data_IF_789857371085
#
_entry.id   IF_789857371085
#
_cell.length_a   1.000
_cell.length_b   1.000
_cell.length_c   1.000
_cell.angle_alpha   90.00
_cell.angle_beta   90.00
_cell.angle_gamma   90.00
#
_symmetry.space_group_name_H-M   'P 1'
#
loop_
_entity.id
_entity.type
_entity.pdbx_description
1 polymer ?
#
# COMPACT_ATOMS: atom_id res chain seq x y z
N UNK A 1 -2.15 -6.77 -26.26
CA UNK A 1 -2.66 -5.28 -25.50
C UNK A 1 -2.12 -4.36 -26.03
N UNK A 2 -2.26 -2.90 -26.58
CA UNK A 2 -1.99 -1.68 -26.92
C UNK A 2 -1.55 -0.85 -25.39
N UNK A 3 -0.20 -1.03 -25.70
CA UNK A 3 0.12 -0.16 -24.22
C UNK A 3 0.31 1.38 -24.47
N UNK A 4 -0.03 2.35 -25.55
CA UNK A 4 -0.27 3.19 -25.27
C UNK A 4 -1.63 3.59 -25.61
N UNK A 5 -2.34 2.99 -25.92
CA UNK A 5 -3.84 2.88 -25.28
C UNK A 5 -4.18 2.45 -23.75
N UNK A 6 -3.34 2.07 -23.16
CA UNK A 6 -3.34 1.33 -21.79
C UNK A 6 -2.84 2.87 -20.42
N UNK A 7 -1.88 3.98 -21.28
CA UNK A 7 -1.56 4.43 -20.92
C UNK A 7 -2.62 6.17 -20.92
N UNK A 8 -3.26 6.33 -22.32
CA UNK A 8 -3.62 7.02 -22.65
C UNK A 8 -5.48 6.85 -21.55
N UNK A 9 -5.55 5.28 -21.65
CA UNK A 9 -6.69 5.33 -20.64
C UNK A 9 -6.68 6.02 -18.87
N UNK A 10 -5.29 5.50 -19.05
CA UNK A 10 -4.53 5.44 -17.13
C UNK A 10 -4.60 7.00 -17.01
N UNK A 11 -4.10 8.16 -17.93
CA UNK A 11 -4.41 9.74 -17.74
C UNK A 11 -6.05 10.01 -17.91
N UNK A 12 -6.63 9.52 -18.70
CA UNK A 12 -8.01 10.19 -18.51
C UNK A 12 -8.53 9.53 -17.62
N UNK A 13 -8.43 8.13 -16.75
CA UNK A 13 -8.99 8.24 -15.44
C UNK A 13 -8.52 8.79 -14.40
N UNK A 14 -7.37 9.46 -14.39
CA UNK A 14 -6.51 10.11 -13.12
C UNK A 14 -6.80 11.81 -13.44
N UNK A 15 -7.95 12.47 -14.66
CA UNK A 15 -8.29 13.65 -15.05
C UNK A 15 -7.67 14.50 -15.80
N UNK A 16 -6.32 13.65 -16.37
CA UNK A 16 -5.62 14.33 -17.83
C UNK A 16 -6.03 14.31 -19.01
N UNK A 17 -5.79 15.21 -19.89
CA UNK A 17 -5.84 14.91 -21.14
C UNK A 17 -5.08 14.21 -21.53
N UNK A 18 -5.37 13.20 -22.20
CA UNK A 18 -3.87 12.23 -22.61
C UNK A 18 -3.58 12.97 -23.39
N UNK A 19 -4.06 13.57 -24.97
CA UNK A 19 -3.86 14.04 -26.20
C UNK A 19 -2.32 15.25 -25.68
N UNK A 20 -2.35 15.40 -24.74
CA UNK A 20 -1.37 16.52 -24.42
C UNK A 20 0.11 15.70 -23.93
N UNK A 21 -0.06 14.34 -24.13
CA UNK A 21 1.04 13.60 -23.77
C UNK A 21 1.95 12.78 -24.67
N UNK A 22 3.35 13.24 -25.26
CA UNK A 22 3.98 11.70 -25.96
C UNK A 22 3.88 10.83 -25.22
N UNK A 23 3.61 9.82 -25.82
CA UNK A 23 4.33 8.09 -25.43
C UNK A 23 4.94 7.33 -25.97
N UNK A 24 6.20 7.00 -25.35
CA UNK A 24 6.87 6.38 -25.88
C UNK A 24 6.76 5.02 -25.30
N UNK A 25 7.12 3.84 -25.98
CA UNK A 25 7.10 2.56 -25.23
C UNK A 25 8.45 1.89 -25.67
N UNK A 26 9.37 1.57 -24.71
CA UNK A 26 10.56 0.58 -24.15
C UNK A 26 10.35 -0.40 -23.64
N UNK A 27 9.92 -1.49 -24.34
CA UNK A 27 10.09 -2.71 -23.84
C UNK A 27 10.64 -3.59 -24.17
N UNK A 28 11.30 -4.27 -23.22
CA UNK A 28 12.21 -5.86 -23.30
C UNK A 28 11.03 -7.01 -22.77
N UNK A 29 11.60 -8.17 -23.54
CA UNK A 29 11.74 -9.50 -23.14
C UNK A 29 11.95 -9.44 -21.33
N UNK A 30 11.67 -10.73 -20.82
CA UNK A 30 12.46 -10.95 -19.73
C UNK A 30 13.96 -11.72 -19.84
N UNK A 31 14.83 -11.71 -19.16
CA UNK A 31 16.15 -12.63 -19.15
C UNK A 31 15.84 -13.66 -19.12
N UNK A 32 16.26 -14.60 -20.09
CA UNK A 32 16.15 -16.14 -20.35
C UNK A 32 16.82 -17.02 -18.51
N UNK A 33 17.88 -15.99 -18.13
CA UNK A 33 18.82 -16.34 -17.07
C UNK A 33 17.89 -16.18 -15.81
N UNK A 34 16.77 -15.53 -15.73
CA UNK A 34 15.84 -15.28 -14.43
C UNK A 34 14.87 -16.01 -14.69
N UNK A 35 14.37 -16.10 -16.22
CA UNK A 35 13.55 -17.12 -16.27
C UNK A 35 13.40 -18.47 -16.19
N UNK A 36 14.24 -19.34 -16.22
CA UNK A 36 15.03 -20.56 -15.82
C UNK A 36 15.08 -20.79 -14.82
N UNK A 37 15.35 -19.59 -13.42
CA UNK A 37 15.33 -19.49 -12.03
C UNK A 37 14.10 -19.38 -11.54
N UNK A 38 13.39 -18.69 -12.14
CA UNK A 38 11.99 -18.45 -11.68
C UNK A 38 10.96 -19.75 -11.70
N UNK A 39 11.22 -20.17 -13.14
CA UNK A 39 9.88 -21.34 -13.66
C UNK A 39 11.08 -22.68 -13.42
N UNK A 40 11.54 -23.05 -12.70
CA UNK A 40 12.09 -24.09 -11.94
C UNK A 40 12.86 -23.58 -11.06
N UNK A 41 12.26 -23.84 -9.54
CA UNK A 41 12.79 -23.29 -8.28
C UNK A 41 14.17 -23.74 -8.08
N UNK A 42 15.08 -23.46 -6.89
CA UNK A 42 16.51 -24.63 -6.79
C UNK A 42 15.66 -25.50 -5.97
N UNK A 43 14.77 -25.72 -5.25
CA UNK A 43 14.06 -27.12 -4.56
C UNK A 43 13.61 -28.16 -5.68
N UNK A 44 13.10 -27.96 -6.88
CA UNK A 44 12.39 -28.38 -7.89
C UNK A 44 14.03 -28.97 -8.87
N UNK A 45 14.65 -28.10 -8.95
CA UNK A 45 16.34 -28.73 -9.53
C UNK A 45 16.63 -29.56 -8.68
N UNK A 46 16.27 -29.87 -7.43
CA UNK A 46 17.01 -30.86 -6.95
C UNK A 46 16.07 -31.75 -6.09
N UNK A 47 14.93 -31.76 -7.11
CA UNK A 47 14.13 -33.20 -6.91
C UNK A 47 12.51 -33.06 -5.95
N UNK A 48 12.44 -31.84 -5.96
CA UNK A 48 11.20 -31.88 -4.77
C UNK A 48 10.21 -31.27 -5.73
N UNK A 49 9.43 -32.54 -5.94
CA UNK A 49 8.14 -32.32 -7.04
C UNK A 49 6.54 -31.45 -6.39
N UNK A 50 6.93 -31.37 -5.45
CA UNK A 50 5.71 -30.48 -4.51
C UNK A 50 5.36 -29.34 -5.00
N UNK A 51 4.37 -29.18 -5.83
CA UNK A 51 3.16 -27.98 -6.37
C UNK A 51 3.91 -26.52 -5.76
N UNK A 52 3.96 -26.50 -4.39
CA UNK A 52 4.83 -25.38 -4.13
C UNK A 52 5.95 -24.83 -4.35
N UNK A 53 6.92 -26.21 -4.23
CA UNK A 53 8.19 -25.69 -5.15
C UNK A 53 8.43 -25.71 -6.14
N UNK A 54 7.82 -25.42 -7.58
CA UNK A 54 7.78 -25.83 -8.41
C UNK A 54 8.69 -24.02 -8.60
N UNK A 55 8.29 -23.21 -8.34
CA UNK A 55 8.58 -21.77 -8.80
C UNK A 55 9.17 -21.06 -7.53
N UNK A 56 10.86 -20.91 -8.12
CA UNK A 56 11.38 -20.03 -7.39
C UNK A 56 11.05 -18.16 -7.05
N UNK A 57 11.58 -17.47 -6.05
CA UNK A 57 11.09 -15.97 -6.13
C UNK A 57 12.14 -15.49 -7.49
N UNK A 58 10.90 -14.45 -7.71
CA UNK A 58 11.93 -13.61 -9.13
C UNK A 58 12.94 -12.86 -8.60
N UNK A 59 13.21 -12.66 -7.75
CA UNK A 59 14.64 -11.95 -6.93
C UNK A 59 14.91 -11.99 -5.18
N UNK A 60 16.35 -11.61 -5.11
CA UNK A 60 16.39 -11.58 -3.48
C UNK A 60 15.46 -10.70 -3.14
N UNK A 61 15.23 -10.08 -1.66
CA UNK A 61 14.89 -9.11 -1.35
C UNK A 61 14.24 -9.94 0.50
N UNK A 62 14.12 -8.38 1.37
CA UNK A 62 13.16 -9.14 2.12
C UNK A 62 11.59 -7.81 2.30
N UNK A 63 10.76 -8.61 2.83
CA UNK A 63 9.04 -7.67 2.96
C UNK A 63 9.24 -7.82 4.22
N UNK A 64 7.98 -6.69 4.13
CA UNK A 64 7.64 -6.55 5.57
C UNK A 64 5.46 -6.40 5.49
N UNK A 65 5.46 -6.64 6.84
CA UNK A 65 4.03 -6.41 6.91
C UNK A 65 3.94 -6.35 8.06
N UNK A 66 2.95 -5.36 8.05
CA UNK A 66 2.66 -4.65 9.11
C UNK A 66 1.06 -4.59 9.57
N UNK A 67 0.32 -4.68 11.07
CA UNK A 67 -0.92 -4.29 11.26
C UNK A 67 -0.70 -4.07 12.57
N UNK A 68 -2.02 -3.19 13.18
CA UNK A 68 -2.31 -3.09 14.30
C UNK A 68 -3.72 -2.79 14.67
N UNK A 69 -3.87 -2.21 15.99
CA UNK A 69 -5.12 -2.23 16.33
C UNK A 69 -5.77 -0.44 16.49
N UNK A 70 -5.18 0.25 15.84
CA UNK A 70 -5.84 1.57 15.87
C UNK A 70 -7.22 1.79 14.30
N UNK A 71 -7.16 0.91 13.77
CA UNK A 71 -8.38 1.26 12.76
C UNK A 71 -9.03 -0.13 12.94
N UNK A 72 -10.11 -0.35 12.43
CA UNK A 72 -10.94 -1.55 11.94
C UNK A 72 -10.04 -2.25 10.49
N UNK A 73 -9.82 -1.53 9.60
CA UNK A 73 -9.00 -2.19 8.33
C UNK A 73 -7.04 -2.82 9.32
N UNK A 74 -6.99 -3.11 10.17
CA UNK A 74 -6.01 -3.30 11.28
C UNK A 74 -4.48 -2.23 10.53
N UNK A 75 -4.39 -1.06 10.44
CA UNK A 75 -3.57 -0.17 10.18
C UNK A 75 -3.35 1.29 10.40
N UNK A 76 -2.37 1.74 11.06
CA UNK A 76 -1.95 2.99 11.60
C UNK A 76 -3.04 4.12 11.29
N UNK A 77 -3.38 4.68 12.25
CA UNK A 77 -4.46 5.72 12.09
C UNK A 77 -3.97 6.91 11.10
N UNK A 78 -2.88 7.51 11.14
CA UNK A 78 -2.40 8.37 9.76
C UNK A 78 -2.50 8.59 8.53
N UNK A 79 -2.11 7.07 8.66
CA UNK A 79 -1.94 6.70 7.16
C UNK A 79 -3.73 6.69 6.66
N UNK A 80 -4.34 5.78 7.19
CA UNK A 80 -5.77 5.95 6.63
C UNK A 80 -6.72 7.51 6.51
N UNK A 81 -6.35 8.18 7.75
CA UNK A 81 -6.81 9.37 7.29
C UNK A 81 -5.82 10.22 6.06
N UNK A 82 -4.79 10.43 6.12
CA UNK A 82 -4.52 10.55 5.22
C UNK A 82 -4.93 10.20 3.21
N UNK A 83 -5.33 8.98 3.16
CA UNK A 83 -5.84 8.02 2.44
C UNK A 83 -7.28 8.34 1.87
N UNK A 84 -8.05 8.88 3.12
CA UNK A 84 -9.25 8.98 3.06
C UNK A 84 -9.14 10.48 2.56
N UNK A 85 -8.43 11.10 3.39
CA UNK A 85 -8.86 12.41 2.94
C UNK A 85 -8.37 12.56 1.17
N UNK A 86 -7.36 12.02 0.58
CA UNK A 86 -6.80 12.32 -1.27
C UNK A 86 -8.00 11.16 -1.39
N UNK A 87 -8.45 9.94 -1.11
CA UNK A 87 -9.86 9.59 -1.74
C UNK A 87 -11.41 10.65 -2.05
N UNK A 88 -11.36 11.18 -1.25
CA UNK A 88 -12.77 12.37 -0.79
C UNK A 88 -11.85 13.39 -1.67
N UNK A 89 -10.67 13.93 -2.13
CA UNK A 89 -10.20 14.82 -3.12
C UNK A 89 -10.48 14.59 -4.36
N UNK A 90 -10.17 13.14 -4.87
CA UNK A 90 -10.56 12.48 -5.57
C UNK A 90 -11.74 12.09 -5.99
N UNK A 91 -12.66 11.86 -5.00
CA UNK A 91 -14.33 11.83 -5.16
C UNK A 91 -15.21 13.39 -5.44
N UNK A 92 -14.87 14.42 -4.93
CA UNK A 92 -15.25 15.98 -4.63
C UNK A 92 -14.91 16.53 -6.32
N UNK A 93 -13.18 16.12 -6.93
CA UNK A 93 -12.89 16.47 -8.10
C UNK A 93 -13.77 15.89 -8.87
N UNK A 94 -14.13 14.47 -9.22
CA UNK A 94 -15.03 13.54 -10.20
C UNK A 94 -16.64 14.30 -10.03
N UNK A 95 -16.97 14.29 -9.35
CA UNK A 95 -18.21 14.66 -8.48
C UNK A 95 -18.56 15.81 -9.10
N UNK A 96 -17.50 16.72 -9.39
CA UNK A 96 -17.96 18.39 -9.34
C UNK A 96 -18.34 18.74 -8.18
N UNK A 97 -18.34 18.32 -6.77
CA UNK A 97 -18.74 18.57 -5.22
C UNK A 97 -18.26 19.74 -4.84
N UNK A 98 -16.99 19.76 -5.68
CA UNK A 98 -15.77 21.27 -5.10
C UNK A 98 -15.42 22.01 -6.66
N UNK A 99 -16.03 22.54 -7.11
CA UNK A 99 -15.41 23.36 -8.45
C UNK A 99 -14.48 24.12 -8.30
N UNK A 100 -13.40 23.90 -8.82
CA UNK A 100 -12.07 24.68 -9.44
C UNK A 100 -10.96 23.85 -9.05
N UNK A 101 -10.96 22.43 -8.37
CA UNK A 101 -9.70 21.85 -7.99
C UNK A 101 -9.38 20.83 -9.42
N UNK A 102 -7.78 20.27 -9.62
CA UNK A 102 -7.72 19.47 -10.50
C UNK A 102 -6.85 18.75 -9.49
N UNK A 103 -6.21 17.42 -10.61
CA UNK A 103 -6.06 15.99 -9.89
C UNK A 103 -4.87 16.26 -9.13
N UNK A 104 -3.78 16.86 -9.09
CA UNK A 104 -2.73 16.98 -8.19
C UNK A 104 -3.26 17.20 -6.72
N UNK A 105 -2.79 16.39 -5.79
CA UNK A 105 -3.30 16.45 -4.19
C UNK A 105 -2.81 15.61 -3.52
N UNK A 106 -2.37 16.58 -1.92
CA UNK A 106 -1.60 15.66 -1.30
C UNK A 106 -2.20 15.96 0.49
N UNK A 107 -2.19 15.22 0.94
CA UNK A 107 -2.92 15.33 2.56
C UNK A 107 -1.46 14.38 3.60
N UNK A 108 -1.21 15.06 4.27
CA UNK A 108 -0.68 15.00 5.87
C UNK A 108 -1.14 14.75 7.02
N UNK A 109 -1.31 14.03 8.01
CA UNK A 109 -1.82 13.87 9.12
C UNK A 109 -0.86 13.82 10.32
N UNK A 110 -0.83 14.22 11.33
CA UNK A 110 -0.02 13.97 12.37
C UNK A 110 -1.02 13.37 13.54
N UNK A 111 -1.08 12.43 14.39
CA UNK A 111 -2.12 12.08 15.52
C UNK A 111 -0.87 11.59 16.70
N UNK A 112 -1.48 12.42 17.29
CA UNK A 112 -0.71 12.13 18.97
C UNK A 112 -1.26 10.76 19.70
N UNK A 113 -0.29 10.42 19.76
CA UNK A 113 -0.52 8.57 20.62
C UNK A 113 -0.16 9.23 22.27
N UNK A 114 -0.89 8.16 23.13
CA UNK A 114 -0.43 8.08 24.33
C UNK A 114 0.56 7.04 24.59
N UNK A 115 1.19 6.90 26.04
CA UNK A 115 1.77 5.95 25.97
C UNK A 115 1.94 4.11 25.51
N UNK A 116 0.51 4.10 25.91
CA UNK A 116 0.12 2.68 25.60
C UNK A 116 -0.06 2.51 23.87
N UNK A 117 0.49 3.93 22.73
CA UNK A 117 0.89 3.50 21.87
C UNK A 117 -0.67 3.48 21.19
N UNK A 118 -1.82 4.12 21.42
CA UNK A 118 -2.99 4.19 21.64
C UNK A 118 -3.69 5.67 20.61
N UNK A 119 -4.08 6.09 19.75
CA UNK A 119 -4.62 7.42 19.40
C UNK A 119 -5.45 8.05 19.86
N UNK A 120 -5.21 9.31 20.17
CA UNK A 120 -5.47 9.96 21.28
C UNK A 120 -6.49 11.37 20.65
N UNK A 121 -5.57 11.96 19.64
CA UNK A 121 -6.07 13.05 18.86
C UNK A 121 -5.23 13.05 17.49
N UNK A 122 -6.28 14.32 16.16
CA UNK A 122 -5.69 14.26 15.17
C UNK A 122 -5.11 16.32 15.79
N UNK A 123 -3.61 16.13 15.79
CA UNK A 123 -3.09 17.58 16.04
C UNK A 123 -2.68 18.37 14.59
N UNK A 124 -2.67 17.76 13.70
CA UNK A 124 -2.68 18.64 12.60
C UNK A 124 -3.00 17.66 11.42
N UNK A 125 -3.55 18.11 10.47
CA UNK A 125 -4.03 18.27 9.09
C UNK A 125 -3.60 19.30 8.31
N UNK A 126 -2.92 18.60 7.36
CA UNK A 126 -2.21 19.55 6.02
C UNK A 126 -2.72 19.38 4.86
N UNK A 127 -3.60 19.90 4.18
CA UNK A 127 -3.94 19.54 2.02
C UNK A 127 -3.14 20.09 1.69
N UNK A 128 -2.34 20.00 0.57
CA UNK A 128 -2.42 20.68 -0.83
C UNK A 128 -3.23 20.06 -1.69
N UNK A 129 -3.71 21.03 -2.52
CA UNK A 129 -4.43 20.74 -3.84
C UNK A 129 -4.30 21.35 -4.73
N UNK A 130 -4.39 21.00 -5.74
CA UNK A 130 -4.40 21.77 -6.92
C UNK A 130 -5.42 22.58 -7.32
N UNK A 131 -5.68 23.51 -7.81
CA UNK A 131 -6.67 24.62 -8.16
C UNK A 131 -6.54 25.62 -9.33
N UNK A 132 -8.01 26.08 -9.93
CA UNK A 132 -7.69 26.94 -10.38
C UNK A 132 -7.06 27.95 -10.48
N UNK A 133 -6.75 29.18 -11.03
CA UNK A 133 -6.25 29.89 -10.77
C UNK A 133 -7.18 31.20 -10.20
N UNK A 134 -8.67 31.13 -10.76
CA UNK A 134 -9.67 32.38 -10.29
C UNK A 134 -10.45 31.70 -8.42
N UNK A 135 -9.73 30.21 -8.65
CA UNK A 135 -10.80 29.81 -7.08
C UNK A 135 -10.18 31.01 -6.02
N UNK A 136 -11.12 31.31 -5.22
CA UNK A 136 -11.26 31.88 -4.21
C UNK A 136 -10.60 31.09 -2.93
N UNK A 137 -9.30 31.50 -2.41
CA UNK A 137 -8.72 30.83 -1.37
C UNK A 137 -9.33 30.33 0.09
N UNK A 138 -10.78 31.35 0.15
CA UNK A 138 -10.81 31.26 1.76
C UNK A 138 -12.08 30.01 1.39
N UNK A 139 -12.71 30.23 0.42
CA UNK A 139 -13.62 29.38 -0.48
C UNK A 139 -13.66 28.20 -0.26
N UNK A 140 -12.15 27.85 -1.02
CA UNK A 140 -11.09 26.74 -0.81
C UNK A 140 -10.71 26.19 0.40
N UNK A 141 -10.30 27.34 1.18
CA UNK A 141 -9.96 26.19 2.53
C UNK A 141 -10.98 26.15 3.50
N UNK A 142 -12.58 26.31 3.35
CA UNK A 142 -13.97 26.30 4.25
C UNK A 142 -14.59 25.03 3.34
N UNK A 143 -14.04 24.69 2.08
CA UNK A 143 -14.78 23.63 1.05
C UNK A 143 -13.63 22.41 1.81
N UNK A 144 -13.01 22.57 1.37
CA UNK A 144 -12.11 21.24 2.26
C UNK A 144 -11.75 21.01 3.70
N UNK A 145 -11.90 21.96 4.61
CA UNK A 145 -12.05 21.53 5.65
C UNK A 145 -13.36 20.90 6.06
N UNK A 146 -14.22 21.48 5.37
CA UNK A 146 -15.81 20.81 5.95
C UNK A 146 -16.80 19.56 5.15
N UNK A 147 -16.01 19.41 3.84
CA UNK A 147 -16.56 18.52 2.63
C UNK A 147 -15.09 17.58 3.02
N UNK A 148 -14.14 17.62 3.30
CA UNK A 148 -13.13 16.62 3.07
C UNK A 148 -12.67 16.12 4.30
N UNK A 149 -11.50 17.29 5.12
CA UNK A 149 -11.36 16.90 6.45
C UNK A 149 -12.29 16.41 7.53
N UNK A 150 -13.20 17.30 7.55
CA UNK A 150 -13.69 16.73 8.77
C UNK A 150 -14.23 15.55 8.22
N UNK A 151 -15.14 15.46 7.39
CA UNK A 151 -15.84 13.80 7.31
C UNK A 151 -14.50 12.74 6.82
N UNK A 152 -13.62 12.73 6.06
CA UNK A 152 -12.30 11.86 6.46
C UNK A 152 -11.81 11.45 8.05
N UNK A 153 -11.97 12.69 9.01
CA UNK A 153 -11.16 11.96 10.34
C UNK A 153 -12.60 11.87 11.49
N UNK A 154 -13.98 12.18 10.66
CA UNK A 154 -15.24 12.08 11.80
C UNK A 154 -15.40 10.48 12.06
N UNK A 155 -15.03 9.32 11.16
CA UNK A 155 -15.55 8.09 11.56
C UNK A 155 -14.53 7.25 12.79
N UNK A 156 -13.44 8.03 13.33
CA UNK A 156 -11.69 7.47 13.86
C UNK A 156 -11.76 8.69 15.06
N UNK A 157 -11.46 9.69 14.69
CA UNK A 157 -11.46 11.08 15.71
C UNK A 157 -11.21 11.97 15.37
N UNK A 158 -12.98 12.74 15.72
CA UNK A 158 -13.12 13.97 14.85
C UNK A 158 -12.14 15.42 15.48
N UNK A 159 -12.10 16.21 14.20
CA UNK A 159 -11.48 17.25 14.54
C UNK A 159 -11.98 18.46 15.31
N UNK A 160 -10.81 18.54 16.66
CA UNK A 160 -11.33 19.68 17.93
C UNK A 160 -10.74 20.87 17.48
N UNK A 161 -11.35 21.58 18.10
CA UNK A 161 -10.83 23.22 18.06
C UNK A 161 -9.13 23.47 17.99
N UNK A 162 -8.72 22.20 18.66
CA UNK A 162 -7.40 22.47 19.24
C UNK A 162 -6.39 21.74 17.60
N UNK A 163 -7.11 21.55 16.70
CA UNK A 163 -6.73 20.51 15.69
C UNK A 163 -5.82 21.92 14.75
N UNK A 164 -4.87 21.60 14.36
CA UNK A 164 -4.33 22.26 13.29
C UNK A 164 -4.55 22.14 11.85
N UNK A 165 -5.26 23.30 11.50
CA UNK A 165 -5.98 22.43 9.73
C UNK A 165 -5.01 23.33 8.76
N UNK A 166 -4.34 22.97 7.93
CA UNK A 166 -3.37 23.92 6.85
C UNK A 166 -3.80 23.57 5.60
N UNK A 167 -4.60 24.57 5.12
CA UNK A 167 -5.02 24.56 3.60
C UNK A 167 -4.09 24.62 2.85
N UNK A 168 -3.49 24.24 1.81
CA UNK A 168 -2.50 24.76 1.00
C UNK A 168 -1.71 25.80 1.89
N UNK A 169 -1.07 25.37 2.60
CA UNK A 169 0.13 26.78 3.23
C UNK A 169 1.08 27.22 2.69
N UNK A 170 1.51 26.31 1.51
CA UNK A 170 2.26 27.06 0.21
C UNK A 170 2.32 28.14 -0.35
N UNK A 171 0.70 28.92 -0.64
CA UNK A 171 -0.21 29.48 -0.67
C UNK A 171 -1.20 28.93 -2.16
N UNK A 172 -0.70 29.47 -3.20
CA UNK A 172 -1.76 29.28 -4.95
C UNK A 172 -0.98 27.75 -5.10
N UNK A 173 -1.46 26.83 -5.74
CA UNK A 173 -1.34 25.37 -6.44
C UNK A 173 -1.75 25.47 -7.51
N UNK A 174 -1.67 26.12 -8.50
CA UNK A 174 -2.12 26.45 -10.00
C UNK A 174 -1.65 25.10 -10.91
N UNK A 175 0.00 25.32 -10.91
CA UNK A 175 0.13 24.30 -12.13
C UNK A 175 1.00 23.28 -11.01
N UNK A 176 0.43 22.10 -11.62
CA UNK A 176 0.89 20.54 -11.08
C UNK A 176 0.92 19.26 -11.59
N UNK A 177 0.97 17.85 -11.29
CA UNK A 177 0.94 16.97 -12.07
C UNK A 177 2.08 16.86 -12.85
N UNK A 178 2.40 16.23 -13.90
CA UNK A 178 3.88 15.94 -14.73
C UNK A 178 4.66 17.07 -15.64
N UNK A 179 3.78 18.22 -15.17
CA UNK A 179 3.78 19.50 -15.89
C UNK A 179 5.00 20.31 -14.70
N UNK A 180 4.70 19.96 -13.52
CA UNK A 180 5.47 20.65 -12.60
C UNK A 180 6.47 19.48 -11.83
N UNK A 181 6.28 18.25 -11.85
CA UNK A 181 6.93 17.50 -11.74
C UNK A 181 7.40 16.33 -12.04
N UNK A 182 8.71 15.53 -12.01
CA UNK A 182 8.83 14.02 -13.05
C UNK A 182 8.29 13.23 -11.94
N UNK A 183 7.25 12.38 -12.29
CA UNK A 183 6.93 10.98 -11.65
C UNK A 183 7.91 9.73 -12.06
N UNK A 184 8.14 8.90 -11.08
CA UNK A 184 8.20 7.89 -11.81
C UNK A 184 7.56 6.74 -10.74
N UNK A 185 7.40 5.54 -11.18
CA UNK A 185 7.35 4.35 -10.68
C UNK A 185 7.97 3.49 -9.23
N UNK A 186 7.00 2.96 -8.50
CA UNK A 186 7.79 2.90 -7.02
C UNK A 186 8.23 4.16 -6.19
N UNK A 187 8.23 5.61 -6.56
CA UNK A 187 8.69 6.41 -5.62
C UNK A 187 7.54 7.11 -4.42
N UNK A 188 6.30 6.13 -3.94
CA UNK A 188 5.66 6.37 -3.46
C UNK A 188 5.46 4.90 -1.99
N UNK A 189 6.64 4.57 -2.00
CA UNK A 189 6.47 3.44 -1.11
C UNK A 189 5.72 3.12 0.16
N UNK A 190 6.38 4.45 1.24
CA UNK A 190 5.41 4.73 1.96
C UNK A 190 4.03 4.81 2.25
N UNK A 191 3.63 5.25 1.12
CA UNK A 191 2.61 5.72 0.65
C UNK A 191 1.62 4.74 0.61
N UNK A 192 2.02 3.62 -0.35
CA UNK A 192 1.68 2.14 -0.84
C UNK A 192 1.36 1.40 0.60
N UNK A 193 2.45 1.42 1.29
CA UNK A 193 2.86 0.30 2.68
C UNK A 193 1.90 1.26 3.94
N UNK A 194 3.01 1.16 4.83
CA UNK A 194 2.45 1.74 6.13
C UNK A 194 2.64 3.44 6.47
N UNK A 195 2.86 4.47 5.80
CA UNK A 195 2.52 5.57 5.96
C UNK A 195 4.06 5.97 6.62
N UNK A 196 5.48 4.70 6.96
CA UNK A 196 6.86 5.15 7.45
C UNK A 196 6.55 4.33 9.07
N UNK A 197 5.39 3.89 9.21
CA UNK A 197 5.58 3.71 11.00
C UNK A 197 5.81 2.35 10.85
N UNK A 198 6.16 1.47 9.79
CA UNK A 198 6.27 0.19 9.64
C UNK A 198 7.91 0.37 9.06
N UNK A 199 8.21 -1.01 9.33
CA UNK A 199 9.64 -1.35 8.04
C UNK A 199 9.52 -1.78 7.03
N UNK A 200 10.23 -1.68 5.92
CA UNK A 200 9.79 -1.58 4.93
C UNK A 200 11.25 -2.41 3.66
N UNK A 201 10.90 -3.69 3.00
CA UNK A 201 12.02 -4.09 1.99
C UNK A 201 12.61 -3.23 1.14
N UNK A 202 11.89 -2.17 0.75
CA UNK A 202 12.53 -0.97 -0.63
C UNK A 202 11.79 -1.83 -2.08
N UNK A 203 11.46 -3.10 -1.94
CA UNK A 203 11.04 -3.23 -3.26
C UNK A 203 9.37 -2.59 -3.80
N UNK A 204 9.74 -1.76 -4.92
CA UNK A 204 8.36 -1.00 -5.39
C UNK A 204 6.94 -2.20 -5.96
N UNK A 205 6.13 -1.96 -5.60
CA UNK A 205 4.65 -3.05 -6.01
C UNK A 205 4.33 -3.35 -7.69
N UNK A 206 4.13 -1.89 -8.30
CA UNK A 206 3.35 -1.06 -9.26
C UNK A 206 4.27 -1.68 -10.27
N UNK A 207 3.58 -2.40 -11.65
CA UNK A 207 4.67 -2.53 -12.80
C UNK A 207 4.95 -3.95 -12.06
N UNK A 208 4.76 -4.96 -11.14
CA UNK A 208 5.29 -6.04 -11.68
C UNK A 208 3.97 -7.00 -11.38
N UNK A 209 4.22 -8.49 -11.87
CA UNK A 209 3.66 -9.70 -12.04
C UNK A 209 3.89 -10.28 -10.70
N UNK A 210 2.63 -11.48 -10.07
CA UNK A 210 3.03 -11.90 -8.88
C UNK A 210 4.12 -12.88 -8.53
N UNK A 211 4.78 -13.42 -9.83
CA UNK A 211 6.29 -13.86 -8.96
C UNK A 211 7.11 -12.95 -8.46
N UNK A 212 7.07 -11.40 -8.31
CA UNK A 212 8.01 -10.91 -8.02
C UNK A 212 8.24 -10.82 -6.21
N UNK A 213 8.33 -11.24 -5.88
CA UNK A 213 8.75 -11.02 -3.91
C UNK A 213 8.10 -10.05 -3.31
N UNK A 214 8.62 -8.75 -4.09
CA UNK A 214 8.52 -7.61 -3.43
C UNK A 214 7.21 -7.54 -3.00
N UNK A 215 6.41 -7.94 -4.19
CA UNK A 215 5.08 -7.61 -4.18
C UNK A 215 4.20 -8.82 -3.30
N UNK A 216 4.12 -10.16 -3.83
CA UNK A 216 3.11 -11.17 -3.14
C UNK A 216 3.50 -11.57 -2.18
N UNK A 217 5.28 -11.40 -1.86
CA UNK A 217 5.83 -11.69 -0.47
C UNK A 217 5.08 -10.82 0.89
N UNK A 218 5.25 -9.39 0.38
CA UNK A 218 4.68 -8.11 1.21
C UNK A 218 3.25 -8.52 1.52
N UNK A 219 2.47 -8.88 0.64
CA UNK A 219 1.44 -9.21 0.77
C UNK A 219 0.98 -10.36 1.53
N UNK A 220 1.56 -11.35 1.15
CA UNK A 220 1.57 -12.33 2.72
C UNK A 220 2.10 -12.00 4.11
N UNK A 221 3.11 -11.37 4.24
CA UNK A 221 3.70 -10.39 5.61
C UNK A 221 2.18 -9.99 6.09
N UNK A 222 1.77 -8.81 5.20
CA UNK A 222 0.62 -8.04 5.67
C UNK A 222 -0.54 -9.39 5.94
N UNK A 223 -1.04 -10.31 4.99
CA UNK A 223 -1.91 -11.41 6.01
C UNK A 223 -1.60 -11.68 6.96
N UNK A 224 -0.64 -12.30 7.65
CA UNK A 224 0.20 -12.91 8.59
C UNK A 224 -0.03 -11.82 9.87
N UNK A 225 0.85 -10.93 9.42
CA UNK A 225 0.46 -9.67 10.42
C UNK A 225 -0.81 -9.01 10.96
N UNK A 226 -1.96 -9.33 9.96
CA UNK A 226 -3.54 -8.74 10.42
C UNK A 226 -4.13 -10.15 10.85
N UNK A 227 -3.75 -11.21 10.86
CA UNK A 227 -4.20 -12.36 11.19
C UNK A 227 -3.75 -12.77 12.89
N UNK A 228 -2.58 -12.34 13.21
CA UNK A 228 -2.33 -12.42 14.55
C UNK A 228 -2.96 -11.18 15.04
N UNK A 229 -2.86 -9.53 14.60
CA UNK A 229 -4.03 -8.96 15.33
C UNK A 229 -5.80 -9.20 15.56
N UNK A 230 -5.81 -9.74 14.58
CA UNK A 230 -7.49 -10.06 14.26
C UNK A 230 -7.61 -11.14 15.02
N UNK A 231 -6.82 -12.30 15.85
CA UNK A 231 -6.82 -12.97 16.26
C UNK A 231 -6.92 -12.54 18.15
N UNK A 232 -6.78 -11.33 18.30
CA UNK A 232 -6.24 -10.72 19.43
C UNK A 232 -4.84 -10.94 20.47
N UNK A 233 -3.68 -11.69 19.38
CA UNK A 233 -2.90 -12.20 19.66
C UNK A 233 -1.96 -10.91 20.56
N UNK A 234 -1.88 -10.03 19.73
CA UNK A 234 -1.27 -9.19 19.82
C UNK A 234 -1.61 -7.77 19.25
N UNK A 235 -1.61 -6.48 19.86
CA UNK A 235 -2.05 -5.02 19.25
C UNK A 235 -1.68 -4.84 18.60
N UNK A 236 0.23 -4.91 18.08
CA UNK A 236 0.26 -4.59 16.39
C UNK A 236 1.56 -5.49 16.57
N UNK A 237 1.88 -5.82 15.26
CA UNK A 237 2.27 -7.50 14.70
C UNK A 237 3.05 -6.75 13.25
N UNK A 238 4.44 -6.71 13.47
CA UNK A 238 5.14 -6.76 12.20
C UNK A 238 6.00 -8.17 11.74
N UNK A 239 6.04 -8.56 10.93
CA UNK A 239 6.42 -9.93 9.70
C UNK A 239 7.13 -9.54 9.11
N UNK A 240 8.61 -10.21 9.05
CA UNK A 240 9.58 -10.22 7.88
C UNK A 240 10.00 -11.46 7.36
N UNK A 241 9.57 -11.35 5.77
CA UNK A 241 10.33 -12.46 5.03
C UNK A 241 10.99 -12.58 3.92
N UNK A 242 12.35 -12.75 3.83
CA UNK A 242 13.96 -12.90 3.13
C UNK A 242 13.55 -14.09 2.31
N UNK A 243 13.63 -13.73 0.67
CA UNK A 243 14.13 -14.40 0.32
C UNK A 243 14.69 -14.31 -0.61
N UNK A 244 15.80 -15.74 -1.23
CA UNK A 244 16.41 -15.51 -2.52
C UNK A 244 16.27 -16.37 -3.98
N UNK A 245 16.88 -15.50 -4.92
CA UNK A 245 16.30 -15.66 -6.42
C UNK A 245 16.37 -16.94 -6.55
N UNK A 246 15.41 -17.34 -7.68
CA UNK A 246 15.17 -18.77 -7.64
C UNK A 246 15.48 -19.64 -6.89
N UNK A 247 14.94 -19.78 -5.14
CA UNK A 247 14.90 -20.70 -4.09
C UNK A 247 12.85 -20.25 -4.01
N UNK A 248 12.23 -21.32 -3.84
CA UNK A 248 10.98 -21.42 -3.67
C UNK A 248 11.01 -20.97 -1.60
N UNK A 249 11.65 -21.48 -0.95
CA UNK A 249 11.88 -21.34 0.43
C UNK A 249 12.02 -20.22 0.89
N UNK A 250 11.26 -19.38 1.65
CA UNK A 250 11.99 -18.07 2.32
C UNK A 250 13.31 -18.66 2.81
N UNK A 251 14.40 -17.60 2.77
CA UNK A 251 15.62 -17.58 3.41
C UNK A 251 15.50 -17.33 5.15
N UNK A 252 14.53 -16.14 5.41
CA UNK A 252 14.16 -15.71 6.83
C UNK A 252 12.60 -15.76 6.50
N UNK A 253 12.39 -16.24 8.10
CA UNK A 253 11.06 -15.48 8.13
C UNK A 253 10.81 -14.82 9.70
N UNK A 254 10.16 -13.94 10.20
CA UNK A 254 10.24 -13.14 11.29
C UNK A 254 9.19 -12.85 11.97
N UNK A 255 8.38 -12.60 13.26
CA UNK A 255 7.58 -12.36 13.58
C UNK A 255 7.73 -11.66 15.09
N UNK A 256 7.24 -10.62 14.87
CA UNK A 256 7.40 -9.79 15.94
C UNK A 256 6.35 -8.75 16.53
N UNK A 257 6.00 -8.54 17.71
CA UNK A 257 4.91 -8.44 18.32
C UNK A 257 4.78 -7.19 18.86
N UNK A 258 6.16 -5.69 19.06
CA UNK A 258 6.71 -5.39 18.92
C UNK A 258 6.33 -4.55 20.82
N UNK A 259 6.12 -6.11 21.68
CA UNK A 259 5.70 -6.23 22.86
C UNK A 259 4.68 -6.04 23.62
N UNK A 260 4.06 -6.03 22.16
CA UNK A 260 2.31 -6.35 22.73
C UNK A 260 1.50 -7.42 22.72
N UNK A 261 2.10 -8.54 22.00
CA UNK A 261 2.23 -9.63 22.16
C UNK A 261 1.69 -10.49 23.73
N UNK A 262 0.78 -11.25 23.26
CA UNK A 262 0.29 -12.27 24.94
C UNK A 262 1.25 -12.95 25.18
N UNK A 263 2.42 -13.80 24.46
CA UNK A 263 2.54 -14.95 24.25
C UNK A 263 3.84 -13.92 23.35
N UNK A 264 5.30 -14.72 23.97
CA UNK A 264 6.77 -14.34 23.70
C UNK A 264 6.89 -13.83 22.33
N UNK A 265 7.75 -13.45 21.63
CA UNK A 265 7.84 -13.51 20.15
C UNK A 265 7.91 -14.68 19.72
N UNK A 266 8.98 -15.56 20.19
CA UNK A 266 9.33 -17.28 20.19
C UNK A 266 8.41 -18.12 19.90
N UNK A 267 6.69 -17.53 20.48
CA UNK A 267 5.80 -19.02 20.37
C UNK A 267 5.31 -18.79 19.55
N UNK A 268 4.76 -17.07 19.19
CA UNK A 268 4.16 -16.88 18.33
C UNK A 268 4.70 -16.87 16.58
N UNK A 269 5.99 -16.68 16.97
CA UNK A 269 6.75 -17.08 15.88
C UNK A 269 6.69 -18.34 15.61
N UNK A 270 7.50 -19.14 16.49
CA UNK A 270 6.89 -21.00 16.23
C UNK A 270 5.22 -21.09 15.66
N UNK A 271 4.19 -20.66 16.31
CA UNK A 271 2.92 -21.12 15.72
C UNK A 271 2.61 -20.60 13.93
N UNK A 272 3.58 -19.63 13.96
CA UNK A 272 3.24 -18.77 12.56
C UNK A 272 4.36 -19.59 11.56
N UNK A 273 5.11 -19.89 11.66
CA UNK A 273 5.90 -21.02 11.04
C UNK A 273 5.52 -22.01 10.80
N UNK A 274 4.70 -22.66 12.06
CA UNK A 274 4.31 -23.90 12.08
C UNK A 274 3.03 -24.05 10.88
N UNK A 275 1.65 -22.93 11.21
CA UNK A 275 0.35 -22.69 10.60
C UNK A 275 1.11 -22.59 8.93
N UNK A 276 2.15 -22.09 8.76
CA UNK A 276 1.97 -21.98 7.26
C UNK A 276 3.03 -22.91 6.67
N UNK A 277 3.58 -23.79 7.55
CA UNK A 277 4.41 -25.27 6.91
C UNK A 277 3.00 -26.19 6.79
N UNK A 278 2.13 -26.20 7.80
CA UNK A 278 1.24 -27.42 8.15
C UNK A 278 0.23 -27.18 7.54
N UNK A 279 -0.66 -26.11 6.72
CA UNK A 279 -1.29 -26.04 6.30
C UNK A 279 -1.06 -25.50 4.78
N UNK A 280 -1.93 -26.95 3.71
CA UNK A 280 -2.62 -26.62 2.42
C UNK A 280 -3.02 -25.63 2.44
N UNK A 281 -2.94 -23.88 3.23
CA UNK A 281 -3.80 -23.27 3.67
C UNK A 281 -3.40 -21.66 3.72
N UNK A 282 -1.79 -21.59 4.00
CA UNK A 282 -1.34 -20.65 4.18
C UNK A 282 0.28 -21.12 3.74
N UNK A 283 0.75 -20.57 3.02
CA UNK A 283 2.28 -21.34 2.86
C UNK A 283 3.20 -20.09 2.09
N UNK A 284 4.28 -19.74 2.51
CA UNK A 284 4.71 -18.50 2.55
C UNK A 284 5.92 -18.81 1.59
N UNK A 285 5.58 -20.08 0.67
CA UNK A 285 6.41 -20.55 -0.88
C UNK A 285 5.71 -19.65 -1.82
N UNK A 286 6.75 -18.62 -2.83
CA UNK A 286 6.04 -17.55 -3.61
C UNK A 286 5.21 -16.93 -4.43
N UNK A 287 5.33 -18.20 -4.65
CA UNK A 287 4.65 -17.96 -6.53
C UNK A 287 3.37 -18.81 -6.86
N UNK A 288 2.61 -20.23 -6.01
CA UNK A 288 1.76 -20.55 -6.22
C UNK A 288 0.65 -20.61 -5.37
N UNK A 289 1.17 -20.85 -4.40
CA UNK A 289 0.05 -20.58 -2.64
C UNK A 289 -0.25 -18.95 -3.01
N UNK A 290 0.40 -18.24 -3.01
CA UNK A 290 0.80 -16.93 -3.15
C UNK A 290 -0.20 -16.35 -4.14
N UNK A 291 0.37 -16.61 -5.09
CA UNK A 291 -0.57 -16.78 -7.05
C UNK A 291 -2.14 -16.90 -6.50
N UNK A 292 -2.40 -18.32 -6.64
CA UNK A 292 -3.39 -18.89 -6.37
C UNK A 292 -4.76 -18.69 -5.88
N UNK A 293 -4.40 -18.30 -4.53
CA UNK A 293 -5.20 -17.86 -3.55
C UNK A 293 -5.27 -15.94 -3.51
N UNK A 294 -4.46 -15.44 -3.66
CA UNK A 294 -3.99 -13.92 -3.85
C UNK A 294 -4.74 -13.50 -5.29
N UNK A 295 -4.44 -14.33 -6.43
CA UNK A 295 -5.01 -14.05 -7.92
C UNK A 295 -6.33 -13.96 -7.53
N UNK A 296 -7.25 -15.10 -6.93
CA UNK A 296 -8.43 -15.27 -7.02
C UNK A 296 -9.08 -14.27 -5.84
N UNK A 297 -8.27 -13.80 -5.01
CA UNK A 297 -8.87 -12.79 -3.93
C UNK A 297 -8.29 -11.22 -4.51
N UNK A 298 -7.95 -11.13 -6.00
CA UNK A 298 -7.49 -9.80 -6.37
C UNK A 298 -7.57 -8.88 -7.65
N UNK A 299 -8.64 -9.85 -8.28
CA UNK A 299 -8.56 -9.73 -9.69
C UNK A 299 -9.00 -8.19 -9.89
N UNK A 300 -8.51 -6.65 -9.28
CA UNK A 300 -8.72 -5.77 -9.95
C UNK A 300 -7.27 -5.01 -9.76
N UNK A 301 -6.63 -5.41 -10.86
CA UNK A 301 -4.89 -5.07 -10.77
C UNK A 301 -4.84 -3.30 -11.29
N UNK A 302 -5.50 -2.89 -12.06
CA UNK A 302 -5.33 -1.78 -12.59
C UNK A 302 -5.89 -0.64 -12.13
N UNK A 303 -6.68 -0.75 -10.38
CA UNK A 303 -6.94 0.43 -9.63
C UNK A 303 -6.43 0.28 -8.50
N UNK A 304 -5.45 -0.25 -8.49
CA UNK A 304 -4.45 -0.31 -7.09
C UNK A 304 -3.18 0.94 -7.08
N UNK A 305 -2.96 1.29 -8.06
CA UNK A 305 -2.63 2.46 -8.38
C UNK A 305 -2.08 3.48 -8.08
N UNK A 306 -3.63 4.12 -6.82
CA UNK A 306 -3.79 4.93 -6.53
C UNK A 306 -3.97 4.50 -5.22
N UNK A 307 -3.80 5.29 -3.81
CA UNK A 307 -4.38 4.75 -2.64
C UNK A 307 -3.84 3.81 -2.13
N UNK A 308 -3.74 3.48 -0.59
CA UNK A 308 -3.15 2.36 -0.33
C UNK A 308 -3.82 1.25 -0.56
N UNK A 309 -2.36 0.05 -1.04
CA UNK A 309 -2.24 -1.26 -1.29
C UNK A 309 -2.40 -2.58 -0.20
N UNK A 310 -2.67 -1.60 1.20
CA UNK A 310 -2.85 -2.58 2.10
C UNK A 310 -4.19 -1.89 2.80
N UNK A 311 -5.23 -2.58 3.48
CA UNK A 311 -6.46 -2.31 3.98
C UNK A 311 -7.42 -2.20 3.38
N UNK A 312 -7.59 -2.00 2.56
CA UNK A 312 -8.93 -2.19 1.40
C UNK A 312 -9.81 -3.08 2.40
N UNK A 313 -10.73 -3.19 2.14
CA UNK A 313 -11.92 -4.34 2.55
C UNK A 313 -11.85 -5.19 1.05
N UNK A 314 -12.15 -6.66 1.36
CA UNK A 314 -12.48 -7.15 0.27
C UNK A 314 -13.57 -7.70 0.75
N UNK A 315 -14.92 -7.00 0.63
CA UNK A 315 -16.28 -6.97 0.26
C UNK A 315 -16.55 -8.10 -0.82
N UNK A 316 -16.42 -9.33 -0.53
CA UNK A 316 -17.04 -10.88 -1.22
C UNK A 316 -18.41 -10.86 -0.29
#
# INVERSE_FOLDING_TARGET
MDLRDCVRTALTAAGYKPWRFLVYVWVRRQSNDINDGVSTSLEARHGDESAYCLQGAGDQGTVYGYACTDTPQRLPLPLVLAHEICKRLDAARKQGTITGIFSDGKAQVSVRYNDAGKPQAVETVVVSVQHDKSKDFEVLRREITSLIVGPACQPYLPVSPDTLVLINPSGRFVEGGPKADTGLTGRKLMVDTYGGLASHGGGAFSGKDPSKVDRSGAYMARLIAKTVVDADLASQCQVAISYAIGKADPVAFSVDTLGTGQYTDQISHGCCARCVQSSSGCDHRPVWAASTRLCALFDVWAFRGLHTQVGRHLDY
#
